data_IF_914562542166
#
_entry.id   IF_914562542166
#
_cell.length_a   1.000
_cell.length_b   1.000
_cell.length_c   1.000
_cell.angle_alpha   90.00
_cell.angle_beta   90.00
_cell.angle_gamma   90.00
#
_symmetry.space_group_name_H-M   'P 1'
#
loop_
_entity.id
_entity.type
_entity.pdbx_description
1 polymer ?
#
# COMPACT_ATOMS: atom_id res chain seq x y z
N UNK A 1 -9.34 1.60 15.99
CA UNK A 1 -8.32 1.66 16.07
C UNK A 1 -7.57 3.64 17.20
N UNK A 2 -6.85 3.38 18.00
CA UNK A 2 -6.38 4.79 18.26
C UNK A 2 -5.93 5.82 17.05
N UNK A 3 -6.17 6.91 17.56
CA UNK A 3 -5.86 8.20 16.42
C UNK A 3 -4.48 7.73 16.72
N UNK A 4 -3.42 7.93 17.57
CA UNK A 4 -2.17 7.89 17.89
C UNK A 4 -1.43 6.19 16.97
N UNK A 5 -2.24 5.27 16.81
CA UNK A 5 -1.58 3.87 16.42
C UNK A 5 -1.82 3.65 14.64
N UNK A 6 -3.18 4.79 14.07
CA UNK A 6 -3.12 4.69 12.79
C UNK A 6 -1.98 5.95 12.27
N UNK A 7 -1.84 7.02 13.01
CA UNK A 7 -1.05 7.89 12.92
C UNK A 7 0.62 7.57 12.44
N UNK A 8 0.95 6.13 13.78
CA UNK A 8 2.39 5.63 13.71
C UNK A 8 2.13 4.70 12.24
N UNK A 9 1.25 3.90 12.27
CA UNK A 9 0.78 3.01 11.11
C UNK A 9 1.45 3.98 10.07
N UNK A 10 0.86 5.20 9.41
CA UNK A 10 1.26 6.06 8.24
C UNK A 10 2.60 5.95 8.37
N UNK A 11 3.01 6.62 9.23
CA UNK A 11 4.66 6.55 9.64
C UNK A 11 5.10 5.99 9.09
N UNK A 12 5.09 4.56 9.25
CA UNK A 12 5.78 3.16 8.92
C UNK A 12 5.58 3.22 7.66
N UNK A 13 4.63 3.10 7.09
CA UNK A 13 4.74 2.78 5.52
C UNK A 13 5.00 3.96 5.04
N UNK A 14 4.83 5.22 5.16
CA UNK A 14 5.54 6.32 4.70
C UNK A 14 7.10 5.77 4.71
N UNK A 15 7.87 5.44 5.53
CA UNK A 15 9.35 4.92 5.26
C UNK A 15 9.68 3.68 5.07
N UNK A 16 8.73 2.80 4.36
CA UNK A 16 8.60 1.51 3.82
C UNK A 16 8.79 2.04 2.55
N UNK A 17 8.12 3.35 1.52
CA UNK A 17 8.06 3.82 0.98
C UNK A 17 9.16 4.42 0.16
N UNK A 18 9.92 5.45 1.37
CA UNK A 18 11.09 5.97 0.99
C UNK A 18 12.17 4.99 0.83
N UNK A 19 12.28 3.68 1.71
CA UNK A 19 12.69 2.49 1.41
C UNK A 19 13.04 2.40 0.02
N UNK A 20 11.59 1.94 -0.31
CA UNK A 20 11.73 1.37 -1.84
C UNK A 20 11.70 2.45 -2.91
N UNK A 21 11.92 3.57 -3.08
CA UNK A 21 12.23 4.48 -3.80
C UNK A 21 13.84 4.26 -3.93
N UNK A 22 14.56 4.20 -2.58
CA UNK A 22 15.90 4.49 -2.50
C UNK A 22 16.78 2.96 -3.67
N UNK A 23 16.08 1.93 -3.52
CA UNK A 23 16.33 1.08 -4.10
C UNK A 23 15.95 1.28 -5.82
N UNK A 24 15.43 1.75 -6.16
CA UNK A 24 15.55 1.48 -7.86
C UNK A 24 16.36 1.75 -8.29
N UNK A 25 17.33 2.26 -8.12
CA UNK A 25 18.57 2.49 -8.76
C UNK A 25 19.52 1.75 -9.56
N UNK A 26 19.83 0.36 -8.29
CA UNK A 26 20.93 -0.79 -9.39
C UNK A 26 19.47 -1.80 -9.63
N UNK A 27 19.54 -2.29 -10.69
CA UNK A 27 18.41 -3.65 -11.46
C UNK A 27 18.41 -4.75 -10.21
N UNK A 28 19.56 -5.28 -9.84
CA UNK A 28 19.16 -6.12 -9.19
C UNK A 28 18.59 -5.75 -7.22
N UNK A 29 18.82 -4.75 -7.05
CA UNK A 29 18.03 -4.08 -6.01
C UNK A 29 16.94 -3.71 -5.70
N UNK A 30 16.29 -3.24 -6.95
CA UNK A 30 15.16 -2.46 -7.57
C UNK A 30 14.05 -3.90 -7.31
N UNK A 31 14.46 -5.16 -7.54
CA UNK A 31 13.77 -6.40 -7.31
C UNK A 31 13.35 -6.36 -5.66
N UNK A 32 14.34 -6.08 -5.07
CA UNK A 32 14.07 -6.18 -3.43
C UNK A 32 13.32 -4.99 -3.07
N UNK A 33 14.00 -3.96 -3.30
CA UNK A 33 13.21 -2.47 -3.41
C UNK A 33 11.52 -2.32 -3.29
N UNK A 34 11.01 -2.74 -4.50
CA UNK A 34 9.66 -2.97 -4.62
C UNK A 34 9.39 -3.68 -3.59
N UNK A 35 9.59 -4.85 -2.69
CA UNK A 35 8.88 -5.68 -1.93
C UNK A 35 9.05 -4.44 -0.92
N UNK A 36 9.27 -3.74 -0.50
CA UNK A 36 9.25 -2.71 0.68
C UNK A 36 7.91 -1.76 0.21
N UNK A 37 7.95 -1.12 -1.46
CA UNK A 37 6.52 -0.50 -1.51
C UNK A 37 5.33 -1.42 -1.16
N UNK A 38 5.61 -3.13 -1.83
CA UNK A 38 4.16 -3.72 -1.38
C UNK A 38 3.86 -3.82 0.12
N UNK A 39 4.70 -3.82 0.76
CA UNK A 39 4.84 -4.16 2.29
C UNK A 39 4.05 -2.79 2.56
N UNK A 40 4.43 -1.40 2.07
CA UNK A 40 4.07 -0.37 2.60
C UNK A 40 2.61 0.03 2.50
N UNK A 41 2.55 -0.59 1.21
CA UNK A 41 1.26 -0.52 0.52
C UNK A 41 -0.35 -1.00 1.31
N UNK A 42 -0.03 -2.32 1.43
CA UNK A 42 -0.67 -3.39 2.52
C UNK A 42 -0.73 -3.15 3.40
N UNK A 43 0.24 -2.39 4.00
CA UNK A 43 0.04 -1.46 5.37
C UNK A 43 -0.76 -0.15 5.59
N UNK A 44 -0.74 0.67 4.62
CA UNK A 44 -1.20 1.92 4.78
C UNK A 44 -3.10 1.38 4.42
N UNK A 45 -3.24 0.56 3.35
CA UNK A 45 -4.72 0.19 2.79
C UNK A 45 -5.11 -0.40 4.02
N UNK A 46 -4.24 -1.14 4.96
CA UNK A 46 -5.03 -1.71 6.11
C UNK A 46 -5.46 -0.78 7.67
N UNK A 47 -4.48 0.00 7.49
CA UNK A 47 -4.51 0.99 8.37
C UNK A 47 -5.47 1.83 8.58
N UNK A 48 -6.36 2.30 6.82
CA UNK A 48 -7.09 2.80 7.00
C UNK A 48 -8.82 2.18 6.54
N UNK A 49 -8.98 0.84 6.38
CA UNK A 49 -9.89 0.41 6.49
C UNK A 49 -10.15 -0.16 7.98
N UNK A 50 -9.16 -0.27 8.86
CA UNK A 50 -9.69 -0.22 10.23
C UNK A 50 -9.07 1.31 11.25
N UNK A 51 -8.82 1.78 10.48
CA UNK A 51 -8.87 3.50 11.26
C UNK A 51 -10.50 4.27 11.63
N UNK A 52 -9.77 5.48 11.64
CA UNK A 52 -10.90 6.88 12.69
C UNK A 52 -11.72 6.69 11.13
N UNK A 53 -12.97 6.68 10.65
CA UNK A 53 -14.21 6.76 9.34
C UNK A 53 -14.25 5.56 9.34
N UNK A 54 -14.22 4.59 9.82
CA UNK A 54 -14.41 3.19 9.04
C UNK A 54 -16.18 2.98 9.12
N UNK A 55 -15.93 2.64 7.64
CA UNK A 55 -17.41 2.22 7.52
C UNK A 55 -17.87 1.88 6.00
N UNK A 56 -18.52 1.34 5.86
CA UNK A 56 -18.74 0.57 4.13
C UNK A 56 -17.60 -0.57 3.86
N UNK A 57 -17.57 -1.47 4.73
CA UNK A 57 -16.49 -1.93 4.57
C UNK A 57 -16.65 -2.82 2.89
N UNK A 58 -17.75 -3.41 2.79
CA UNK A 58 -18.32 -4.16 1.97
C UNK A 58 -17.93 -3.60 0.09
N UNK A 59 -18.81 -2.61 0.56
CA UNK A 59 -18.22 -1.24 -0.65
C UNK A 59 -16.36 -0.61 -1.08
N UNK A 60 -15.90 -0.75 0.06
CA UNK A 60 -14.27 -0.36 -0.14
C UNK A 60 -13.40 -1.50 -0.49
N UNK A 61 -14.07 -2.73 0.06
CA UNK A 61 -13.27 -3.70 -0.62
C UNK A 61 -13.98 -4.17 -1.93
N UNK A 62 -14.94 -4.00 -2.22
CA UNK A 62 -15.33 -4.30 -4.07
C UNK A 62 -14.56 -3.19 -4.76
N UNK A 63 -14.49 -2.04 -4.57
CA UNK A 63 -13.63 -1.04 -5.18
C UNK A 63 -12.43 -1.14 -5.23
N UNK A 64 -12.03 -1.67 -3.75
CA UNK A 64 -10.01 -2.02 -4.01
C UNK A 64 -10.16 -3.35 -4.81
N UNK A 65 -10.96 -4.44 -4.89
CA UNK A 65 -10.60 -5.46 -5.62
C UNK A 65 -10.60 -5.06 -7.29
N UNK A 66 -11.94 -3.88 -7.55
CA UNK A 66 -12.17 -4.22 -9.09
C UNK A 66 -10.97 -3.10 -9.57
N UNK A 67 -10.65 -1.96 -8.76
CA UNK A 67 -9.42 -0.85 -9.08
C UNK A 67 -8.15 -1.65 -9.38
N UNK A 68 -7.64 -2.80 -8.39
CA UNK A 68 -6.62 -3.53 -8.17
C UNK A 68 -6.86 -4.59 -9.24
N UNK A 69 -7.93 -4.94 -9.97
CA UNK A 69 -7.76 -5.99 -10.61
C UNK A 69 -7.83 -5.34 -12.14
N UNK A 70 -9.02 -4.23 -12.69
CA UNK A 70 -8.28 -3.33 -13.79
C UNK A 70 -7.03 -3.04 -13.93
N UNK A 71 -6.42 -2.61 -12.44
CA UNK A 71 -5.01 -1.86 -12.74
C UNK A 71 -3.71 -3.12 -13.23
N UNK A 72 -3.94 -4.28 -12.34
CA UNK A 72 -2.88 -5.51 -13.15
C UNK A 72 -3.63 -5.73 -14.08
N UNK A 73 -4.50 -5.90 -15.06
CA UNK A 73 -5.15 -6.53 -16.74
C UNK A 73 -4.36 -5.21 -17.17
N UNK A 74 -4.55 -4.00 -16.87
CA UNK A 74 -3.50 -3.02 -18.03
C UNK A 74 -2.16 -2.90 -18.00
N UNK A 75 -1.33 -3.12 -16.31
CA UNK A 75 0.01 -3.19 -16.46
C UNK A 75 0.47 -4.24 -17.02
N UNK A 76 -0.41 -5.66 -17.10
CA UNK A 76 0.51 -6.89 -17.79
C UNK A 76 -0.03 -6.47 -19.34
N UNK A 77 -1.02 -5.43 -20.33
CA UNK A 77 -0.87 -5.75 -21.49
C UNK A 77 0.33 -4.94 -22.54
N UNK A 78 0.74 -3.99 -21.44
CA UNK A 78 1.98 -3.11 -21.85
C UNK A 78 3.04 -3.84 -21.82
#
# INVERSE_FOLDING_TARGET
MDIGFTTAAYVVAAVLFILSLGGLSGQESAKRAVWYGIVGMGLAVGATLIGPGSGLWLLSLVLIGLGGFIGMQLAQRV
#
